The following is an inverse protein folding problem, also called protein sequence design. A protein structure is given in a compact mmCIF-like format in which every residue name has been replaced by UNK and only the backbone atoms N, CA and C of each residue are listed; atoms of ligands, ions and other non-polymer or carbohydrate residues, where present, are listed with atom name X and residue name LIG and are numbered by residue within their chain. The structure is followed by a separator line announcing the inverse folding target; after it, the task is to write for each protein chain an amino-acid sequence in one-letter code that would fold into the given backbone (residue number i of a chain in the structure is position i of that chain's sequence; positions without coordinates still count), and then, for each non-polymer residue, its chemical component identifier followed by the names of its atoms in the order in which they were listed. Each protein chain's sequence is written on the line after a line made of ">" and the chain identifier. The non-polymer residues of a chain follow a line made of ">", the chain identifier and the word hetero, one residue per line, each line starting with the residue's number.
data_IF_874432671137
#
_entry.id   IF_874432671137
#
_cell.length_a   1.000
_cell.length_b   1.000
_cell.length_c   1.000
_cell.angle_alpha   90.00
_cell.angle_beta   90.00
_cell.angle_gamma   90.00
#
_symmetry.space_group_name_H-M   'P 1'
#
loop_
_entity.id
_entity.type
_entity.pdbx_description
1 polymer ?
#
# COMPACT_ATOMS: atom_id res chain seq x y z
N UNK A 1 6.16 4.91 -13.27
CA UNK A 1 6.18 4.20 -12.42
C UNK A 1 5.58 5.21 -10.81
N UNK A 2 4.64 4.77 -10.16
CA UNK A 2 4.20 5.74 -9.27
C UNK A 2 5.15 6.37 -8.48
N UNK A 3 5.63 7.03 -8.22
CA UNK A 3 6.24 8.04 -7.42
C UNK A 3 5.51 8.49 -5.94
N UNK A 4 5.92 9.23 -5.08
CA UNK A 4 5.45 9.25 -4.01
C UNK A 4 4.25 10.20 -4.51
N UNK A 5 3.98 11.38 -5.14
CA UNK A 5 3.19 12.36 -4.78
C UNK A 5 2.06 11.55 -5.45
N UNK A 6 2.02 10.36 -6.48
CA UNK A 6 1.03 9.71 -7.20
C UNK A 6 0.72 8.55 -6.47
N UNK A 7 1.31 8.06 -4.97
CA UNK A 7 1.25 7.37 -4.24
C UNK A 7 0.40 8.06 -3.06
N UNK A 8 0.56 9.35 -2.69
CA UNK A 8 -0.28 10.45 -1.93
C UNK A 8 -1.51 10.63 -2.59
N UNK A 9 -2.07 10.84 -4.14
CA UNK A 9 -3.02 10.87 -4.65
C UNK A 9 -3.78 9.92 -4.50
N UNK A 10 -3.43 8.48 -4.48
CA UNK A 10 -3.65 7.03 -4.23
C UNK A 10 -4.65 7.60 -3.46
N UNK A 11 -3.42 7.34 -2.12
CA UNK A 11 -4.04 7.26 -0.57
C UNK A 11 -5.31 8.26 -0.41
N UNK A 12 -5.15 9.61 -0.91
CA UNK A 12 -6.43 10.89 -0.39
C UNK A 12 -7.36 10.06 -1.10
N UNK A 13 -7.09 9.71 -2.28
CA UNK A 13 -8.69 9.19 -3.29
C UNK A 13 -9.20 8.03 -2.33
N UNK A 14 -8.44 7.48 -2.04
CA UNK A 14 -8.91 5.89 -1.64
C UNK A 14 -9.44 6.15 0.08
N UNK A 15 -8.89 7.32 0.96
CA UNK A 15 -9.08 7.57 2.01
C UNK A 15 -10.63 7.39 2.39
N UNK A 16 -11.24 8.40 2.30
CA UNK A 16 -12.76 8.70 2.54
C UNK A 16 -14.19 7.21 2.15
N UNK A 17 -13.31 6.65 1.56
CA UNK A 17 -14.13 4.92 0.86
C UNK A 17 -13.72 4.13 1.47
N UNK A 18 -12.43 3.80 2.15
CA UNK A 18 -12.06 2.80 3.10
C UNK A 18 -12.08 2.69 4.24
N UNK A 19 -12.13 4.18 5.30
CA UNK A 19 -12.02 4.39 6.44
C UNK A 19 -13.43 4.31 6.92
N UNK A 20 -13.68 3.48 8.16
CA UNK A 20 -14.83 2.94 8.57
C UNK A 20 -15.61 1.50 8.19
N UNK A 21 -15.13 1.41 7.06
CA UNK A 21 -15.77 0.10 6.03
C UNK A 21 -14.76 -1.13 6.61
N UNK A 22 -15.93 -1.97 6.82
CA UNK A 22 -15.32 -3.70 6.68
C UNK A 22 -15.32 -4.52 5.87
N UNK A 23 -13.99 -5.14 5.90
CA UNK A 23 -13.46 -5.99 4.88
C UNK A 23 -13.97 -7.12 5.23
N UNK A 24 -15.14 -7.47 3.69
CA UNK A 24 -15.96 -8.80 3.55
C UNK A 24 -15.04 -9.92 3.04
N UNK A 25 -14.27 -9.57 2.20
CA UNK A 25 -13.40 -10.95 1.32
C UNK A 25 -12.07 -10.28 0.58
N UNK A 26 -11.62 -10.73 0.71
CA UNK A 26 -10.22 -10.82 -0.52
C UNK A 26 -10.70 -11.51 -1.48
N UNK A 27 -10.34 -11.16 -2.61
CA UNK A 27 -10.40 -12.01 -3.92
C UNK A 27 -9.06 -11.87 -4.60
N UNK A 28 -8.45 -12.90 -4.36
CA UNK A 28 -7.01 -13.00 -5.11
C UNK A 28 -7.18 -14.02 -6.37
N UNK A 29 -7.02 -13.22 -7.39
CA UNK A 29 -6.41 -13.93 -9.07
C UNK A 29 -5.12 -14.13 -9.42
N UNK A 30 -4.40 -13.03 -8.80
CA UNK A 30 -2.80 -14.00 -8.99
C UNK A 30 -2.04 -13.53 -7.97
N UNK A 31 -1.75 -15.10 -7.25
CA UNK A 31 -1.13 -15.30 -6.28
C UNK A 31 0.25 -14.45 -5.98
N UNK A 32 1.11 -14.67 -7.33
CA UNK A 32 2.46 -14.26 -7.32
C UNK A 32 2.52 -12.98 -8.04
N UNK A 33 2.60 -12.00 -7.30
CA UNK A 33 3.59 -10.30 -7.28
C UNK A 33 4.97 -10.48 -7.10
N UNK A 34 5.43 -9.40 -7.25
CA UNK A 34 7.01 -9.53 -6.85
C UNK A 34 7.13 -10.26 -5.95
N UNK A 35 6.41 -10.38 -4.71
CA UNK A 35 6.54 -11.77 -3.70
C UNK A 35 5.52 -12.31 -3.68
N UNK A 36 5.41 -13.65 -3.41
CA UNK A 36 3.70 -14.01 -3.14
C UNK A 36 3.13 -13.57 -2.04
N UNK A 37 1.74 -13.10 -2.66
CA UNK A 37 0.79 -13.20 -1.48
C UNK A 37 0.65 -13.67 -0.06
N UNK A 38 0.55 -13.14 1.10
CA UNK A 38 0.78 -14.41 2.30
C UNK A 38 -0.69 -14.96 2.15
N UNK A 39 -0.46 -16.44 2.34
CA UNK A 39 -1.30 -17.20 2.09
C UNK A 39 -2.56 -16.78 3.41
N UNK A 40 -2.15 -16.65 4.38
CA UNK A 40 -3.26 -16.11 6.12
C UNK A 40 -3.47 -14.66 5.23
N UNK A 41 -3.16 -13.97 4.59
CA UNK A 41 -3.83 -12.34 4.27
C UNK A 41 -5.38 -12.29 4.62
N UNK A 42 -6.21 -13.55 3.77
CA UNK A 42 -7.50 -13.16 3.02
C UNK A 42 -8.11 -13.61 4.76
N UNK A 43 -7.61 -14.39 5.36
CA UNK A 43 -8.05 -14.81 7.07
C UNK A 43 -8.03 -13.43 7.92
N UNK A 44 -6.74 -13.12 7.90
CA UNK A 44 -6.31 -11.18 8.91
C UNK A 44 -7.01 -10.62 8.34
N UNK A 45 -7.48 -10.43 7.33
CA UNK A 45 -8.42 -9.42 6.72
C UNK A 45 -9.84 -9.85 7.01
N UNK A 46 -10.62 -10.63 6.75
CA UNK A 46 -12.03 -10.97 6.77
C UNK A 46 -12.38 -10.01 8.19
N UNK A 47 -13.44 -9.60 8.37
CA UNK A 47 -14.08 -9.18 8.97
C UNK A 47 -13.94 -8.21 10.07
N UNK A 48 -12.69 -7.67 9.68
CA UNK A 48 -11.79 -6.85 9.94
C UNK A 48 -12.35 -5.05 9.90
N UNK A 49 -12.71 -3.99 10.64
CA UNK A 49 -13.15 -2.43 10.10
C UNK A 49 -11.30 -1.52 9.84
N UNK A 50 -11.67 -1.39 8.75
CA UNK A 50 -10.22 -0.39 8.30
C UNK A 50 -10.49 0.92 9.27
N UNK A 51 -9.75 1.65 9.58
CA UNK A 51 -9.36 2.51 10.96
C UNK A 51 -8.26 3.29 10.03
N UNK A 52 -7.69 3.38 9.52
CA UNK A 52 -6.54 4.09 8.75
C UNK A 52 -6.15 3.97 7.56
N UNK A 53 -5.85 5.09 6.39
CA UNK A 53 -5.28 4.68 5.10
C UNK A 53 -3.77 5.66 5.54
N UNK A 54 -2.78 4.86 5.57
CA UNK A 54 -1.54 5.92 5.42
C UNK A 54 -0.64 5.83 4.80
N UNK A 55 0.33 6.44 4.20
CA UNK A 55 1.66 6.24 3.25
C UNK A 55 2.75 6.49 4.15
N UNK A 56 3.62 5.58 3.34
CA UNK A 56 5.35 6.02 4.12
C UNK A 56 6.23 5.59 2.87
N UNK A 57 6.53 6.27 2.72
CA UNK A 57 7.46 6.25 1.46
C UNK A 57 6.14 6.07 -0.06
N UNK A 58 6.82 4.97 -0.71
CA UNK A 58 5.77 4.91 -2.03
C UNK A 58 5.17 3.24 -1.34
N UNK A 59 5.00 3.39 0.36
CA UNK A 59 3.71 2.41 0.75
C UNK A 59 2.59 2.97 1.06
N UNK A 60 1.91 1.99 0.94
CA UNK A 60 0.50 2.48 1.37
C UNK A 60 0.17 1.68 2.38
N UNK A 61 -0.64 1.75 3.54
CA UNK A 61 -0.59 1.40 4.27
C UNK A 61 -2.15 1.60 5.29
N UNK A 62 -2.68 0.21 4.54
CA UNK A 62 -4.30 0.06 5.48
C UNK A 62 -4.49 -0.43 6.80
N UNK A 63 -4.47 0.25 7.94
CA UNK A 63 -4.80 -0.02 9.19
C UNK A 63 -5.66 -0.77 9.43
N UNK A 64 -6.35 -2.00 9.68
CA UNK A 64 -6.87 -2.72 10.81
C UNK A 64 -7.32 -2.76 12.18
N UNK A 65 -8.11 -3.33 12.73
CA UNK A 65 -7.91 -3.55 14.00
C UNK A 65 -7.03 -4.60 14.67
N UNK A 66 -6.92 -5.68 13.30
CA UNK A 66 -5.71 -6.75 13.42
C UNK A 66 -4.49 -6.49 13.38
N UNK A 67 -4.35 -5.78 12.20
CA UNK A 67 -3.11 -5.38 12.13
C UNK A 67 -2.99 -4.23 10.79
N UNK A 68 -2.03 -4.23 9.41
CA UNK A 68 -1.83 -3.31 8.50
C UNK A 68 -1.22 -4.25 7.28
N UNK A 69 -2.36 -3.76 6.41
CA UNK A 69 -1.99 -4.54 5.20
C UNK A 69 -0.87 -3.34 4.49
N UNK A 70 0.10 -3.94 3.73
CA UNK A 70 1.00 -3.45 3.30
C UNK A 70 1.24 -3.40 1.36
N UNK A 71 0.71 -2.22 1.36
CA UNK A 71 0.45 -2.50 -0.84
C UNK A 71 1.61 -1.41 -1.50
N UNK A 72 2.50 -1.83 -2.35
CA UNK A 72 3.35 -1.62 -2.91
C UNK A 72 2.39 -1.45 -4.54
N UNK A 73 2.77 -0.27 -5.26
CA UNK A 73 1.94 -0.41 -6.30
C UNK A 73 3.02 -0.72 -8.06
N UNK A 74 4.65 -1.26 -7.08
CA UNK A 74 5.70 -1.34 -8.33
C UNK A 74 5.65 -0.32 -9.37
N UNK A 75 6.08 -0.70 -10.17
CA UNK A 75 6.16 -0.04 -11.79
C UNK A 75 4.59 0.24 -12.49
N UNK A 76 4.27 -0.73 -12.37
CA UNK A 76 2.90 -0.55 -13.21
C UNK A 76 1.27 -0.65 -12.37
N UNK A 77 1.77 -0.61 -11.24
CA UNK A 77 0.16 -1.00 -10.29
C UNK A 77 -0.86 0.37 -10.21
N UNK A 78 -1.76 -0.05 -9.76
CA UNK A 78 -2.79 0.63 -9.76
C UNK A 78 -3.79 0.43 -8.64
N UNK A 79 -4.58 1.36 -7.64
CA UNK A 79 -5.86 1.11 -7.02
C UNK A 79 -6.17 1.90 -7.57
N UNK A 80 -7.99 1.18 -7.79
CA UNK A 80 -9.18 2.33 -7.64
C UNK A 80 -10.54 1.35 -6.85
N UNK A 81 -11.17 2.45 -6.83
CA UNK A 81 -12.58 1.97 -6.04
C UNK A 81 -13.71 1.76 -7.20
N UNK A 82 -14.26 0.67 -7.38
CA UNK A 82 -15.05 -0.19 -8.56
C UNK A 82 -16.38 -0.53 -7.97
N UNK A 83 -17.71 -1.14 -8.36
CA UNK A 83 -18.24 -1.39 -8.08
C UNK A 83 -18.57 -2.91 -7.93
N UNK A 84 -19.42 -3.41 -7.53
CA UNK A 84 -19.22 -4.92 -7.10
C UNK A 84 -19.35 -5.89 -8.08
N UNK A 85 -20.96 -5.27 -9.23
CA UNK A 85 -20.51 -5.81 -10.42
C UNK A 85 -19.93 -5.70 -11.39
N UNK A 86 -18.54 -4.88 -10.93
CA UNK A 86 -17.49 -4.43 -12.02
C UNK A 86 -16.75 -5.52 -12.42
N UNK A 87 -16.51 -6.73 -14.08
CA UNK A 87 -16.20 -7.34 -14.08
C UNK A 87 -14.66 -7.04 -14.68
N UNK A 88 -13.91 -8.29 -13.59
CA UNK A 88 -12.05 -7.65 -13.53
C UNK A 88 -11.49 -8.08 -15.42
N UNK A 89 -10.74 -7.24 -15.93
CA UNK A 89 -9.85 -7.21 -16.24
C UNK A 89 -8.49 -8.20 -15.88
N UNK A 90 -8.01 -8.62 -17.31
CA UNK A 90 -6.79 -9.26 -17.41
C UNK A 90 -5.61 -8.98 -16.02
N UNK A 91 -5.53 -7.85 -16.01
CA UNK A 91 -4.72 -7.22 -14.99
C UNK A 91 -5.17 -6.77 -13.91
N UNK A 92 -6.49 -7.10 -13.56
CA UNK A 92 -6.98 -7.15 -12.06
C UNK A 92 -7.01 -8.40 -11.49
N UNK A 93 -5.82 -8.06 -10.41
CA UNK A 93 -5.05 -9.42 -9.38
C UNK A 93 -5.53 -9.83 -8.83
N UNK A 94 -6.50 -8.44 -7.73
CA UNK A 94 -6.93 -8.46 -6.16
C UNK A 94 -7.73 -7.53 -6.28
N UNK A 95 -8.72 -7.91 -5.26
CA UNK A 95 -10.22 -7.23 -5.27
C UNK A 95 -10.23 -7.41 -3.48
N UNK A 96 -10.46 -6.19 -2.73
CA UNK A 96 -10.91 -6.02 -1.07
C UNK A 96 -12.59 -5.78 -1.55
N UNK A 97 -13.02 -6.61 -0.91
CA UNK A 97 -14.81 -6.55 -0.99
C UNK A 97 -14.87 -5.82 0.24
N UNK A 98 -15.77 -4.52 0.25
CA UNK A 98 -15.58 -3.73 1.44
C UNK A 98 -17.57 -3.54 1.41
N UNK A 99 -17.53 -3.61 2.41
CA UNK A 99 -19.05 -3.34 3.44
C UNK A 99 -20.26 -2.06 2.79
N UNK A 100 -19.48 -1.01 1.85
CA UNK A 100 -20.33 -0.17 1.16
C UNK A 100 -20.91 -0.53 0.12
N UNK A 101 -20.88 -2.06 -0.46
CA UNK A 101 -20.89 -2.42 -2.13
C UNK A 101 -19.93 -2.07 -2.92
N UNK A 102 -18.71 -1.49 -2.43
CA UNK A 102 -17.59 -1.00 -3.74
C UNK A 102 -16.92 -2.31 -3.49
N UNK A 103 -15.32 -2.30 -4.80
CA UNK A 103 -14.59 -3.14 -3.77
C UNK A 103 -13.07 -2.02 -4.28
N UNK A 104 -12.08 -2.58 -3.72
CA UNK A 104 -10.97 -1.46 -3.93
C UNK A 104 -9.87 -2.64 -4.60
N UNK A 105 -9.93 -2.36 -5.99
CA UNK A 105 -9.17 -3.24 -7.32
C UNK A 105 -7.99 -2.78 -7.30
N UNK A 106 -6.94 -4.18 -7.74
CA UNK A 106 -5.71 -3.67 -7.74
C UNK A 106 -5.29 -3.97 -9.22
N UNK A 107 -4.60 -3.37 -9.83
CA UNK A 107 -4.41 -3.96 -11.45
C UNK A 107 -2.89 -3.47 -11.02
N UNK A 108 -2.53 -4.69 -12.08
CA UNK A 108 -0.52 -4.54 -12.08
C UNK A 108 -0.41 -5.44 -13.09
N UNK A 109 -0.22 -4.91 -14.39
CA UNK A 109 0.18 -5.57 -15.72
C UNK A 109 1.98 -6.35 -15.69
N UNK A 110 2.57 -5.64 -14.69
CA UNK A 110 4.04 -6.46 -14.54
C UNK A 110 4.10 -6.99 -13.60
N UNK A 111 3.03 -7.07 -12.07
CA UNK A 111 2.75 -7.94 -11.12
C UNK A 111 4.07 -7.28 -10.30
N UNK A 112 4.75 -6.06 -10.42
CA UNK A 112 5.93 -5.93 -9.88
C UNK A 112 5.47 -4.97 -8.54
N UNK A 113 4.41 -5.03 -8.39
CA UNK A 113 3.84 -4.53 -6.71
C UNK A 113 3.67 -5.41 -6.08
N UNK A 114 3.70 -5.37 -4.77
CA UNK A 114 2.90 -6.49 -3.29
C UNK A 114 1.78 -6.20 -2.65
N UNK A 115 1.45 -7.11 -2.40
CA UNK A 115 0.54 -7.32 -1.69
C UNK A 115 1.12 -7.90 0.06
N UNK A 116 1.24 -7.13 0.89
CA UNK A 116 1.98 -7.69 2.41
C UNK A 116 1.33 -7.42 3.83
N UNK A 117 1.57 -8.27 4.53
CA UNK A 117 0.84 -8.11 6.17
C UNK A 117 1.53 -8.57 7.11
N UNK A 118 1.05 -7.10 8.09
CA UNK A 118 2.07 -6.99 9.62
C UNK A 118 1.17 -7.04 10.74
N UNK A 119 0.82 -7.92 11.52
CA UNK A 119 0.56 -7.36 12.67
C UNK A 119 1.23 -6.91 13.42
N UNK A 120 2.47 -6.52 13.86
CA UNK A 120 2.87 -5.84 14.32
C UNK A 120 3.34 -4.21 14.11
N UNK A 121 3.27 -3.20 14.24
CA UNK A 121 3.52 -1.73 14.21
C UNK A 121 4.30 -1.83 12.34
N UNK A 122 4.04 -1.62 11.91
CA UNK A 122 3.77 -1.20 10.01
C UNK A 122 5.43 -1.09 9.84
N UNK A 123 5.87 0.30 11.03
CA UNK A 123 7.03 0.73 11.10
C UNK A 123 8.48 -0.08 11.82
N UNK A 124 8.13 -1.52 12.04
CA UNK A 124 9.17 -2.48 12.42
C UNK A 124 9.31 -3.48 11.02
N UNK A 125 8.47 -3.01 10.09
CA UNK A 125 8.68 -4.07 9.13
C UNK A 125 9.92 -3.79 8.08
N UNK A 126 10.61 -5.13 7.58
CA UNK A 126 11.67 -5.44 7.41
C UNK A 126 12.27 -3.99 6.07
N UNK A 127 10.90 -3.44 5.41
CA UNK A 127 10.80 -2.83 4.18
C UNK A 127 10.75 -1.70 4.37
N UNK A 128 10.44 -1.37 6.08
CA UNK A 128 9.92 0.14 6.34
C UNK A 128 11.09 0.60 7.07
N UNK A 129 10.95 -0.45 8.15
CA UNK A 129 12.11 0.25 8.96
C UNK A 129 13.70 0.40 9.14
N UNK A 130 14.03 0.65 7.22
CA UNK A 130 15.10 1.08 7.12
C UNK A 130 15.53 2.17 5.83
N UNK A 131 14.04 2.92 6.17
CA UNK A 131 13.64 4.31 5.18
C UNK A 131 13.94 5.53 5.95
N UNK A 132 14.93 6.78 5.25
CA UNK A 132 14.96 7.74 5.20
C UNK A 132 13.57 8.45 6.19
N UNK A 133 13.52 9.71 6.64
CA UNK A 133 12.93 10.36 7.05
C UNK A 133 11.47 10.70 6.02
N UNK A 134 10.55 11.35 6.06
CA UNK A 134 9.68 12.06 5.06
C UNK A 134 10.21 13.04 4.73
N UNK A 135 9.82 13.37 3.03
CA UNK A 135 10.46 14.56 2.50
C UNK A 135 10.12 16.10 3.40
N UNK A 136 8.60 15.70 3.64
CA UNK A 136 7.70 17.10 4.29
C UNK A 136 7.75 17.09 5.68
N UNK A 137 8.80 16.21 6.73
CA UNK A 137 8.61 16.12 8.25
C UNK A 137 9.62 17.32 8.55
N UNK A 138 9.49 17.21 9.47
CA UNK A 138 10.62 18.34 10.25
C UNK A 138 12.33 17.21 10.62
N UNK A 139 12.25 16.09 10.80
CA UNK A 139 12.83 15.04 10.41
C UNK A 139 14.14 15.25 9.15
N UNK A 140 13.67 15.64 8.07
CA UNK A 140 14.23 16.20 7.10
C UNK A 140 14.42 17.28 6.44
N UNK A 141 15.28 18.16 7.51
CA UNK A 141 16.29 19.47 7.41
C UNK A 141 17.18 19.83 6.65
N UNK A 142 17.92 20.62 6.56
CA UNK A 142 19.81 21.07 5.91
C UNK A 142 20.52 20.39 6.75
N UNK A 143 20.59 20.15 7.79
CA UNK A 143 21.32 19.64 8.09
C UNK A 143 21.55 17.78 8.33
N UNK A 144 20.10 17.37 8.23
CA UNK A 144 19.76 16.02 7.92
C UNK A 144 20.78 15.92 6.54
N UNK A 145 20.04 16.28 5.26
CA UNK A 145 20.48 16.26 4.32
C UNK A 145 22.40 16.74 3.94
N UNK A 146 22.56 17.56 4.63
CA UNK A 146 24.06 17.85 4.45
C UNK A 146 25.10 16.79 4.84
N UNK A 147 24.96 16.22 6.07
CA UNK A 147 25.54 15.10 7.09
C UNK A 147 25.32 13.48 5.77
N UNK A 148 24.26 13.80 5.49
CA UNK A 148 24.20 12.14 4.50
C UNK A 148 25.17 12.33 2.85
N UNK A 149 24.78 13.59 2.85
CA UNK A 149 25.59 14.27 1.66
C UNK A 149 27.44 14.76 1.61
N UNK A 150 27.39 14.20 2.63
CA UNK A 150 29.09 14.55 3.15
C UNK A 150 30.18 13.63 2.77
N UNK A 151 31.25 13.82 1.58
CA UNK A 151 32.29 12.77 1.66
C UNK A 151 31.74 11.74 0.72
N UNK A 152 30.09 12.34 -0.17
CA UNK A 152 29.72 11.12 -0.87
C UNK A 152 29.77 12.07 -1.96
N UNK A 153 30.83 11.22 -3.39
CA UNK A 153 30.81 11.52 -4.52
C UNK A 153 29.36 10.96 -5.97
N UNK A 154 28.58 10.61 -5.07
CA UNK A 154 27.12 10.37 -5.77
C UNK A 154 26.49 10.63 -5.94
N UNK A 155 25.79 11.31 -7.08
CA UNK A 155 24.70 12.00 -7.63
C UNK A 155 23.71 12.06 -6.96
N UNK A 156 23.07 13.21 -6.44
CA UNK A 156 21.76 13.46 -5.92
C UNK A 156 20.57 12.87 -6.80
N UNK A 157 19.70 12.21 -6.76
CA UNK A 157 18.78 11.68 -6.98
C UNK A 157 17.65 11.32 -6.76
#
# INVERSE_FOLDING_TARGET
>A
MPELPEVETTRRGLEPHLVGAHILQLVIRQHQLRWPVPKRLASCLHNTCITAVRRRAKYLLVTTESGTLIIHLGMSGSLRMVDAAAVPGPHDHVDLVISTGKRLRYTDPRRFGAWLWTAAPPETHPLLNSLGPEPLSSTFNTDYLHRLARGRKRAIK
#
